data_IF_066470428879
#
_entry.id   IF_066470428879
#
_cell.length_a   1.000
_cell.length_b   1.000
_cell.length_c   1.000
_cell.angle_alpha   90.00
_cell.angle_beta   90.00
_cell.angle_gamma   90.00
#
_symmetry.space_group_name_H-M   'P 1'
#
loop_
_entity.id
_entity.type
_entity.pdbx_description
1 polymer ?
#
# COMPACT_ATOMS: atom_id res chain seq x y z
N UNK A 1 4.77 -8.04 -18.45
CA UNK A 1 5.30 -7.80 -16.96
C UNK A 1 5.55 -6.01 -16.65
N UNK A 2 4.76 -5.71 -15.58
CA UNK A 2 4.68 -4.20 -14.94
C UNK A 2 6.07 -4.35 -14.34
N UNK A 3 6.74 -2.57 -14.81
CA UNK A 3 7.94 -2.30 -14.13
C UNK A 3 7.08 -0.77 -13.64
N UNK A 4 7.98 -0.77 -12.19
CA UNK A 4 7.65 0.45 -11.73
C UNK A 4 8.79 1.46 -11.11
N UNK A 5 8.62 2.63 -10.92
CA UNK A 5 9.76 3.39 -10.28
C UNK A 5 9.35 4.47 -9.70
N UNK A 6 9.49 5.04 -8.40
CA UNK A 6 9.18 5.99 -7.98
C UNK A 6 10.11 6.94 -7.47
N UNK A 7 10.58 8.73 -7.73
CA UNK A 7 11.83 9.20 -7.37
C UNK A 7 10.52 10.22 -6.69
N UNK A 8 11.84 10.76 -5.47
CA UNK A 8 10.39 11.86 -4.75
C UNK A 8 11.60 12.05 -3.45
N UNK A 9 11.60 13.22 -3.12
CA UNK A 9 11.16 13.67 -1.35
C UNK A 9 10.31 14.38 -0.44
N UNK A 10 9.79 13.49 0.59
CA UNK A 10 8.60 13.80 1.39
C UNK A 10 8.23 15.54 0.73
N UNK A 11 9.14 16.66 1.47
CA UNK A 11 9.24 18.05 1.04
C UNK A 11 9.66 18.63 -0.19
N UNK A 12 9.90 17.61 -1.14
CA UNK A 12 10.48 17.41 -2.88
C UNK A 12 9.13 18.91 -3.58
N UNK A 13 9.93 19.26 -4.47
CA UNK A 13 8.48 19.50 -5.66
C UNK A 13 7.39 19.32 -5.59
N UNK A 14 7.69 17.98 -5.74
CA UNK A 14 6.30 16.72 -6.53
C UNK A 14 7.18 15.05 -6.50
N UNK A 15 6.02 13.93 -6.47
CA UNK A 15 6.42 12.64 -6.11
C UNK A 15 6.14 12.37 -7.47
N UNK A 16 6.97 11.73 -8.12
CA UNK A 16 7.09 11.34 -9.44
C UNK A 16 6.79 9.32 -9.84
N UNK A 17 6.35 9.27 -10.61
CA UNK A 17 6.22 7.60 -10.87
C UNK A 17 6.01 7.17 -12.41
N UNK A 18 6.60 5.91 -12.50
CA UNK A 18 6.24 5.33 -13.79
C UNK A 18 5.98 4.25 -13.64
N UNK A 19 5.08 3.70 -14.81
CA UNK A 19 4.66 2.41 -14.85
C UNK A 19 4.84 2.20 -16.09
N UNK A 20 5.56 1.20 -16.49
CA UNK A 20 5.72 0.62 -18.14
C UNK A 20 5.20 -1.03 -17.89
N UNK A 21 4.74 -1.39 -18.88
CA UNK A 21 4.09 -2.28 -19.49
C UNK A 21 2.74 -2.98 -19.29
N UNK A 22 2.18 -1.58 -19.17
CA UNK A 22 0.81 -1.78 -19.12
C UNK A 22 0.16 -1.61 -20.74
N UNK A 23 -1.07 -2.64 -20.94
CA UNK A 23 -1.53 -3.22 -22.18
C UNK A 23 -2.07 -1.47 -22.39
N UNK A 24 -2.25 -1.19 -24.12
CA UNK A 24 -3.24 -0.46 -24.72
C UNK A 24 -4.51 -0.72 -24.43
N UNK A 25 -5.09 0.03 -24.52
CA UNK A 25 -6.79 0.19 -24.05
C UNK A 25 -7.54 -0.27 -22.88
N UNK A 26 -6.52 -0.03 -21.55
CA UNK A 26 -7.11 0.45 -20.37
C UNK A 26 -7.99 1.94 -20.46
N UNK A 27 -8.99 1.75 -19.77
CA UNK A 27 -10.35 3.03 -19.62
C UNK A 27 -9.62 3.24 -18.35
N UNK A 28 -8.89 4.62 -18.30
CA UNK A 28 -9.03 5.07 -17.00
C UNK A 28 -8.59 6.82 -16.82
N UNK A 29 -8.90 7.12 -16.39
CA UNK A 29 -9.18 8.85 -15.99
C UNK A 29 -7.75 8.87 -15.35
N UNK A 30 -8.02 10.87 -14.95
CA UNK A 30 -7.07 11.18 -13.78
C UNK A 30 -7.83 11.36 -12.53
N UNK A 31 -9.31 11.14 -13.01
CA UNK A 31 -10.02 11.10 -11.92
C UNK A 31 -10.13 10.25 -11.10
N UNK A 32 -10.35 8.78 -11.42
CA UNK A 32 -10.23 7.56 -11.29
C UNK A 32 -8.95 7.49 -10.56
N UNK A 33 -7.73 7.90 -10.93
CA UNK A 33 -7.20 7.83 -9.89
C UNK A 33 -6.64 8.99 -9.16
N UNK A 34 -7.32 10.10 -9.01
CA UNK A 34 -7.84 11.19 -7.43
C UNK A 34 -8.45 10.71 -6.90
N UNK A 35 -9.31 9.70 -6.94
CA UNK A 35 -10.30 9.27 -6.25
C UNK A 35 -9.28 7.95 -5.20
N UNK A 36 -9.06 7.23 -5.70
CA UNK A 36 -7.99 6.38 -5.20
C UNK A 36 -7.14 7.33 -3.95
N UNK A 37 -6.39 8.28 -4.50
CA UNK A 37 -5.53 9.33 -3.55
C UNK A 37 -6.29 9.87 -3.00
N UNK A 38 -7.43 10.21 -2.93
CA UNK A 38 -8.60 10.66 -1.95
C UNK A 38 -8.79 9.59 -1.01
N UNK A 39 -8.88 8.27 -1.15
CA UNK A 39 -9.26 7.48 -0.31
C UNK A 39 -8.42 7.45 0.32
N UNK A 40 -7.00 7.37 0.09
CA UNK A 40 -5.49 6.83 1.12
C UNK A 40 -5.67 8.22 2.14
N UNK A 41 -6.28 9.32 1.94
CA UNK A 41 -6.17 10.27 2.90
C UNK A 41 -7.44 9.69 4.28
N UNK A 42 -8.18 9.58 3.67
CA UNK A 42 -9.33 8.99 4.89
C UNK A 42 -8.70 8.52 6.52
N UNK A 43 -9.69 8.37 7.31
CA UNK A 43 -9.15 7.73 8.58
C UNK A 43 -9.17 8.47 9.88
N UNK A 44 -9.71 8.08 10.74
CA UNK A 44 -9.63 8.84 11.88
C UNK A 44 -8.21 8.19 12.62
N UNK A 45 -7.68 9.50 13.23
CA UNK A 45 -6.12 9.70 13.95
C UNK A 45 -4.87 9.99 13.50
N UNK A 46 -5.53 10.66 11.60
CA UNK A 46 -4.17 11.45 10.84
C UNK A 46 -4.18 12.84 11.44
N UNK A 47 -3.38 13.45 11.48
CA UNK A 47 -2.65 14.74 11.46
C UNK A 47 -3.50 15.99 10.92
N UNK A 48 -3.13 17.07 11.66
CA UNK A 48 -4.02 18.31 10.84
C UNK A 48 -3.16 18.84 9.51
N UNK A 49 -2.35 18.46 8.86
CA UNK A 49 -1.50 18.37 8.05
C UNK A 49 -2.56 17.71 6.76
N UNK A 50 -2.88 16.87 6.87
CA UNK A 50 -3.85 15.67 5.87
C UNK A 50 -5.55 16.59 5.59
N UNK A 51 -5.38 17.45 6.17
CA UNK A 51 -6.78 18.37 5.94
C UNK A 51 -6.55 19.56 4.87
N UNK A 52 -5.41 19.65 4.79
CA UNK A 52 -5.21 20.64 3.83
C UNK A 52 -3.72 20.63 2.78
N UNK A 53 -3.83 19.31 2.68
CA UNK A 53 -2.60 18.70 1.79
C UNK A 53 -3.61 18.06 0.28
N UNK A 54 -3.61 18.67 -0.34
CA UNK A 54 -4.03 18.40 -1.77
C UNK A 54 -3.39 17.71 -2.77
N UNK A 55 -3.22 16.29 -3.31
CA UNK A 55 -2.44 15.73 -4.11
C UNK A 55 -2.67 16.11 -5.70
N UNK A 56 -2.22 17.41 -5.96
CA UNK A 56 -2.31 17.96 -7.42
C UNK A 56 -1.94 16.69 -8.08
N UNK A 57 -2.70 16.08 -8.85
CA UNK A 57 -2.16 14.72 -10.13
C UNK A 57 -2.14 15.71 -11.07
N UNK A 58 -0.71 15.03 -11.89
CA UNK A 58 -0.61 15.60 -13.37
C UNK A 58 -0.67 14.21 -13.95
N UNK A 59 -1.03 14.00 -15.28
CA UNK A 59 -0.57 12.91 -16.02
C UNK A 59 0.34 13.60 -17.18
N UNK A 60 1.49 13.17 -17.32
CA UNK A 60 2.63 13.48 -18.02
C UNK A 60 2.68 12.36 -19.65
N UNK A 61 2.08 11.33 -19.29
CA UNK A 61 2.01 10.57 -20.45
C UNK A 61 1.24 9.16 -20.43
N UNK A 62 1.39 8.19 -21.30
CA UNK A 62 0.87 7.14 -21.11
C UNK A 62 -1.16 6.82 -21.44
N UNK A 63 -1.95 8.14 -20.81
CA UNK A 63 -2.92 7.87 -21.08
C UNK A 63 -3.04 9.73 -22.36
N UNK A 64 -4.23 8.87 -22.86
CA UNK A 64 -5.01 9.91 -24.10
C UNK A 64 -5.92 9.33 -23.71
N UNK A 65 -7.38 10.55 -23.62
CA UNK A 65 -8.42 10.48 -23.85
C UNK A 65 -9.53 9.52 -22.61
N UNK A 66 -8.92 9.34 -21.73
CA UNK A 66 -9.10 7.93 -20.74
C UNK A 66 -8.93 7.02 -20.71
N UNK A 67 -8.26 6.92 -21.67
CA UNK A 67 -7.66 5.05 -22.00
C UNK A 67 -5.79 5.21 -22.20
N UNK A 68 -5.47 4.16 -21.92
CA UNK A 68 -3.74 3.59 -21.72
C UNK A 68 -3.44 3.56 -23.42
N UNK A 69 -2.06 3.83 -23.15
CA UNK A 69 -1.85 3.60 -25.42
C UNK A 69 -0.47 3.02 -25.67
N UNK A 70 -0.35 1.77 -24.34
CA UNK A 70 0.84 1.35 -24.38
C UNK A 70 2.00 1.42 -24.32
N UNK A 71 1.87 3.12 -23.97
CA UNK A 71 3.44 3.22 -23.39
C UNK A 71 3.74 3.75 -21.93
N UNK A 72 4.58 3.81 -21.60
CA UNK A 72 5.04 4.50 -20.05
C UNK A 72 4.18 5.23 -19.57
N UNK A 73 3.48 4.73 -18.10
CA UNK A 73 2.63 5.93 -17.36
C UNK A 73 3.20 6.76 -16.94
N UNK A 74 3.41 8.19 -16.85
CA UNK A 74 3.81 9.00 -15.70
C UNK A 74 3.26 9.94 -15.03
N UNK A 75 3.41 9.30 -13.68
CA UNK A 75 2.62 10.36 -12.72
C UNK A 75 3.35 11.60 -12.23
N UNK A 76 2.75 12.49 -11.62
CA UNK A 76 3.12 13.75 -11.08
C UNK A 76 2.22 13.92 -10.04
N UNK A 77 2.68 13.88 -8.62
CA UNK A 77 1.93 14.83 -7.49
C UNK A 77 2.92 15.61 -7.07
N UNK A 78 2.21 17.02 -7.38
CA UNK A 78 2.38 18.47 -6.84
C UNK A 78 2.57 18.10 -4.89
N UNK A 79 3.49 19.09 -4.64
CA UNK A 79 3.63 19.48 -2.90
C UNK A 79 3.10 20.95 -2.75
N UNK A 80 2.28 21.25 -2.52
CA UNK A 80 1.82 22.63 -2.13
C UNK A 80 2.50 23.14 -1.10
N UNK A 81 3.49 22.93 -0.18
CA UNK A 81 4.26 23.23 0.47
C UNK A 81 5.58 23.38 -0.09
N UNK A 82 5.98 23.25 -1.51
CA UNK A 82 7.12 23.31 -2.13
C UNK A 82 7.81 24.79 -1.76
N UNK A 83 6.96 25.99 -1.81
CA UNK A 83 7.64 27.19 -1.61
C UNK A 83 7.95 27.58 -0.95
N UNK A 84 7.76 26.60 0.67
CA UNK A 84 8.31 26.92 1.90
C UNK A 84 9.70 25.81 2.04
N UNK A 85 9.97 24.87 1.13
CA UNK A 85 10.70 23.92 1.36
C UNK A 85 11.75 24.05 0.39
N UNK A 86 11.58 25.19 -0.64
CA UNK A 86 12.23 24.92 -1.81
C UNK A 86 14.00 25.51 -1.18
N UNK A 87 14.47 26.27 -0.69
CA UNK A 87 15.63 26.26 0.08
C UNK A 87 16.37 25.01 0.27
N UNK A 88 15.68 24.48 1.45
CA UNK A 88 16.42 23.59 2.47
C UNK A 88 16.40 22.42 1.50
N UNK A 89 15.44 22.01 0.40
CA UNK A 89 15.64 21.00 -0.62
C UNK A 89 16.23 21.39 -1.74
N UNK A 90 16.84 22.26 -1.99
CA UNK A 90 17.35 22.61 -3.69
C UNK A 90 18.28 21.50 -3.84
N UNK A 91 18.12 21.58 -4.78
CA UNK A 91 18.69 20.47 -5.48
C UNK A 91 20.41 21.26 -5.69
N UNK A 92 20.33 22.48 -6.02
CA UNK A 92 21.97 23.00 -6.38
C UNK A 92 22.35 23.95 -4.89
N UNK A 93 23.30 23.81 -4.87
CA UNK A 93 24.18 24.71 -3.35
C UNK A 93 23.43 25.58 -3.21
N UNK A 94 23.55 25.90 -1.20
CA UNK A 94 22.72 27.04 -0.99
C UNK A 94 23.86 27.97 -0.09
N UNK A 95 24.02 28.97 -0.36
CA UNK A 95 24.83 29.53 1.05
C UNK A 95 23.85 28.94 2.51
N UNK A 96 24.88 28.96 3.28
CA UNK A 96 24.71 28.42 4.87
C UNK A 96 24.03 30.06 5.09
N UNK A 97 23.99 30.79 4.69
CA UNK A 97 23.52 32.31 5.20
C UNK A 97 22.23 32.06 4.96
N UNK A 98 21.64 31.43 3.47
CA UNK A 98 20.28 31.67 3.40
C UNK A 98 19.19 30.56 4.13
N UNK A 99 19.95 29.63 4.74
CA UNK A 99 19.34 29.20 5.69
C UNK A 99 18.83 29.21 6.73
N UNK A 100 19.48 30.39 6.75
CA UNK A 100 19.48 31.11 8.71
C UNK A 100 18.82 32.28 8.27
N UNK A 101 18.16 32.54 7.00
CA UNK A 101 17.25 33.80 7.02
C UNK A 101 16.33 33.62 7.12
N UNK A 102 15.18 34.37 7.97
CA UNK A 102 13.56 34.41 7.83
C UNK A 102 13.21 35.36 6.38
N UNK A 103 12.27 34.55 5.84
CA UNK A 103 12.16 34.73 4.07
C UNK A 103 11.07 35.50 4.79
N UNK A 104 10.85 36.65 5.40
CA UNK A 104 10.76 37.54 5.29
C UNK A 104 8.62 37.46 6.14
N UNK A 105 8.89 36.25 6.56
CA UNK A 105 7.34 36.35 7.04
C UNK A 105 6.96 36.29 8.43
N UNK A 106 8.27 36.76 9.10
CA UNK A 106 8.83 36.29 10.36
C UNK A 106 8.11 35.04 11.07
N UNK A 107 8.53 33.73 10.63
CA UNK A 107 8.04 32.63 10.61
C UNK A 107 9.35 31.84 11.83
N UNK A 108 9.74 32.30 13.11
CA UNK A 108 10.86 31.35 13.15
C UNK A 108 11.23 29.44 12.65
N UNK A 109 9.86 29.17 12.68
CA UNK A 109 10.05 28.03 12.35
C UNK A 109 10.18 27.64 10.99
N UNK A 110 10.81 28.68 10.20
CA UNK A 110 11.23 28.48 9.01
C UNK A 110 12.87 28.29 9.37
N UNK A 111 13.50 28.94 10.15
CA UNK A 111 14.76 28.18 10.46
C UNK A 111 14.75 27.36 11.11
N UNK A 112 14.26 27.28 11.66
CA UNK A 112 13.95 25.78 12.74
C UNK A 112 14.06 24.56 11.42
N UNK A 113 13.54 24.64 10.30
CA UNK A 113 12.83 23.94 9.10
C UNK A 113 14.51 23.96 8.43
N UNK A 114 15.18 24.50 8.26
CA UNK A 114 16.54 24.76 7.77
C UNK A 114 17.52 24.23 8.29
N UNK A 115 17.42 24.30 9.61
CA UNK A 115 18.46 23.14 10.58
C UNK A 115 18.79 22.12 10.21
N UNK A 116 20.11 21.43 10.42
CA UNK A 116 20.22 20.13 9.91
C UNK A 116 20.03 19.23 11.27
N UNK A 117 19.45 17.64 10.73
CA UNK A 117 18.61 16.91 11.34
C UNK A 117 19.90 16.08 12.20
N UNK A 118 20.26 16.46 13.65
CA UNK A 118 21.19 15.36 14.04
C UNK A 118 20.67 14.17 15.03
N UNK A 119 19.48 14.91 15.24
CA UNK A 119 19.04 13.69 16.14
C UNK A 119 17.73 12.77 15.94
N UNK A 120 18.22 11.35 15.46
CA UNK A 120 17.44 10.38 14.65
C UNK A 120 16.56 9.92 15.43
N UNK A 121 15.44 9.69 14.80
CA UNK A 121 14.53 8.95 15.60
C UNK A 121 14.01 7.50 16.21
N UNK A 122 14.00 7.09 16.72
CA UNK A 122 14.42 5.19 17.19
C UNK A 122 13.20 4.80 16.40
N UNK A 123 13.39 3.50 16.15
CA UNK A 123 12.48 3.32 14.82
C UNK A 123 12.36 3.40 13.69
N UNK A 124 13.11 4.84 13.16
CA UNK A 124 12.88 5.23 12.07
C UNK A 124 13.90 4.77 11.48
N UNK A 125 14.08 5.13 9.87
CA UNK A 125 16.01 5.16 8.57
C UNK A 125 16.30 6.07 9.41
N UNK A 126 16.44 7.16 10.04
CA UNK A 126 17.50 8.23 10.22
C UNK A 126 18.85 7.77 10.63
N UNK A 127 19.12 7.10 11.53
CA UNK A 127 20.35 6.49 12.22
C UNK A 127 20.90 5.58 10.86
N UNK A 128 20.50 4.36 10.25
CA UNK A 128 20.96 3.20 9.78
C UNK A 128 20.98 3.56 8.17
N UNK A 129 20.08 4.87 7.56
CA UNK A 129 20.39 5.71 6.73
C UNK A 129 21.70 6.49 6.60
N UNK A 130 21.79 7.34 7.28
CA UNK A 130 23.11 8.10 8.23
C UNK A 130 24.51 7.27 7.83
N UNK A 131 24.11 5.65 8.63
CA UNK A 131 25.24 5.33 8.35
C UNK A 131 25.35 4.38 7.31
N UNK A 132 24.80 4.32 6.60
CA UNK A 132 24.56 3.47 5.52
C UNK A 132 25.48 4.51 4.56
N UNK A 133 24.93 6.16 4.05
CA UNK A 133 25.02 6.54 2.89
C UNK A 133 26.02 7.23 3.38
N UNK A 134 26.78 7.79 4.53
CA UNK A 134 27.61 8.46 4.92
C UNK A 134 27.30 9.45 5.10
N UNK A 135 25.78 10.32 5.30
CA UNK A 135 25.60 11.67 5.46
C UNK A 135 25.53 11.76 7.15
N UNK A 136 25.91 13.61 7.07
CA UNK A 136 26.65 13.86 8.49
C UNK A 136 25.23 14.66 8.75
N UNK A 137 23.77 13.99 8.50
CA UNK A 137 22.62 14.49 9.13
C UNK A 137 21.21 13.87 8.21
N UNK A 138 20.28 13.71 9.07
CA UNK A 138 19.08 12.65 8.58
C UNK A 138 17.92 12.94 8.25
N UNK A 139 18.13 14.57 7.40
CA UNK A 139 17.03 15.16 5.89
C UNK A 139 16.99 14.63 5.12
N UNK A 140 18.21 13.83 4.40
CA UNK A 140 18.21 13.02 2.95
C UNK A 140 17.42 11.78 3.39
N UNK A 141 17.47 10.96 4.17
CA UNK A 141 16.78 9.95 4.98
C UNK A 141 15.65 9.73 5.27
N UNK A 142 15.15 10.42 5.97
CA UNK A 142 13.76 11.10 6.01
C UNK A 142 12.73 11.28 5.42
N UNK A 143 13.19 12.06 4.39
CA UNK A 143 12.73 13.10 3.20
C UNK A 143 12.55 11.55 2.17
N UNK A 144 13.18 10.51 2.23
CA UNK A 144 13.28 9.68 1.38
C UNK A 144 12.51 8.59 1.74
N UNK A 145 12.13 8.31 3.25
CA UNK A 145 11.55 7.65 3.88
C UNK A 145 10.82 7.25 4.22
N UNK A 146 9.74 8.50 3.91
CA UNK A 146 8.75 9.42 4.52
C UNK A 146 7.03 8.51 3.71
N UNK A 147 6.49 7.80 4.58
CA UNK A 147 5.57 7.16 3.95
C UNK A 147 4.19 8.27 2.69
N UNK A 148 4.79 9.59 2.68
CA UNK A 148 3.98 9.75 1.58
C UNK A 148 4.47 9.58 -0.06
N UNK A 149 5.25 8.50 -0.24
CA UNK A 149 5.77 8.13 -1.25
C UNK A 149 4.68 7.12 -1.51
N UNK A 150 3.82 6.52 -0.79
CA UNK A 150 2.92 5.88 -0.61
C UNK A 150 1.83 6.56 -1.47
N UNK A 151 1.71 7.97 -1.64
CA UNK A 151 0.45 8.37 -2.81
C UNK A 151 1.10 7.82 -4.36
N UNK A 152 2.31 8.20 -4.86
CA UNK A 152 2.48 7.52 -6.05
C UNK A 152 2.30 5.81 -6.16
N UNK A 153 2.17 5.34 -5.21
CA UNK A 153 1.75 4.08 -5.26
C UNK A 153 0.23 3.80 -5.37
N UNK A 154 -0.02 4.34 -4.87
CA UNK A 154 -1.50 4.45 -4.85
C UNK A 154 -2.05 4.92 -6.01
N UNK A 155 -1.23 6.24 -6.79
CA UNK A 155 -1.64 6.14 -8.16
C UNK A 155 -1.72 5.22 -8.89
N UNK A 156 -0.60 4.66 -9.33
CA UNK A 156 0.06 3.34 -9.89
C UNK A 156 -0.77 1.95 -9.49
N UNK A 157 -1.34 2.11 -8.24
CA UNK A 157 -1.93 0.64 -7.76
C UNK A 157 -3.44 1.31 -8.62
N UNK A 158 -4.08 2.31 -8.92
CA UNK A 158 -5.52 2.60 -9.75
C UNK A 158 -5.35 1.98 -10.86
N UNK A 159 -3.95 2.11 -11.88
CA UNK A 159 -3.95 1.54 -12.89
C UNK A 159 -4.11 0.11 -12.75
N UNK A 160 -3.24 -0.75 -12.14
CA UNK A 160 -3.53 -2.30 -11.55
C UNK A 160 -4.36 -2.52 -11.24
N UNK A 161 -5.55 -1.93 -10.27
CA UNK A 161 -6.88 -2.19 -10.34
C UNK A 161 -7.18 -2.45 -11.79
N UNK A 162 -7.59 -1.17 -12.48
CA UNK A 162 -8.33 -1.22 -13.93
C UNK A 162 -7.71 -1.62 -14.89
N UNK A 163 -6.50 -2.35 -15.27
CA UNK A 163 -6.06 -3.69 -15.55
C UNK A 163 -6.99 -5.00 -15.07
N UNK A 164 -6.62 -5.25 -13.84
CA UNK A 164 -7.41 -6.44 -13.07
C UNK A 164 -8.83 -6.74 -13.41
N UNK A 165 -9.79 -5.30 -13.31
CA UNK A 165 -11.26 -5.48 -13.58
C UNK A 165 -11.34 -5.75 -15.13
N UNK A 166 -10.83 -4.70 -15.89
CA UNK A 166 -10.98 -4.89 -17.40
C UNK A 166 -10.32 -5.88 -17.76
N UNK A 167 -9.73 -6.98 -17.29
CA UNK A 167 -8.87 -8.57 -18.30
C UNK A 167 -9.51 -9.14 -17.94
N UNK A 168 -10.00 -9.50 -16.44
CA UNK A 168 -10.31 -10.49 -15.51
C UNK A 168 -11.20 -11.03 -14.70
N UNK A 169 -11.66 -9.37 -14.34
CA UNK A 169 -13.13 -8.94 -13.72
C UNK A 169 -12.41 -9.08 -12.00
N UNK A 170 -11.63 -9.09 -11.93
CA UNK A 170 -10.97 -8.79 -10.54
C UNK A 170 -11.40 -7.89 -9.98
N UNK A 171 -12.02 -7.63 -8.22
CA UNK A 171 -12.16 -6.78 -7.80
C UNK A 171 -11.47 -7.07 -6.57
N UNK A 172 -10.84 -6.04 -5.94
CA UNK A 172 -10.18 -5.49 -4.59
C UNK A 172 -10.95 -4.85 -3.80
N UNK A 173 -10.55 -5.36 -2.63
CA UNK A 173 -11.29 -4.27 -1.21
C UNK A 173 -10.38 -4.87 -0.21
N UNK A 174 -10.33 -3.56 0.62
CA UNK A 174 -8.53 -3.92 2.06
C UNK A 174 -10.27 -3.12 3.26
N UNK A 175 -9.69 -3.38 4.56
CA UNK A 175 -10.30 -3.49 5.72
C UNK A 175 -9.18 -3.32 6.89
N UNK A 176 -9.66 -2.73 7.98
CA UNK A 176 -8.73 -2.95 9.18
C UNK A 176 -9.28 -3.76 9.82
N UNK A 177 -8.29 -4.81 9.99
CA UNK A 177 -8.85 -6.04 11.13
C UNK A 177 -8.40 -5.39 13.20
N UNK A 178 -7.49 -4.67 12.96
CA UNK A 178 -6.52 -4.38 14.10
C UNK A 178 -6.65 -2.96 14.09
N UNK A 179 -6.85 -2.34 15.39
CA UNK A 179 -5.85 -1.26 15.73
C UNK A 179 -5.22 -0.90 17.07
N UNK A 180 -4.65 -1.04 17.46
CA UNK A 180 -3.66 -1.38 19.47
C UNK A 180 -3.75 -2.85 19.44
N UNK A 181 -4.91 -2.27 20.72
CA UNK A 181 -5.18 -3.83 21.13
C UNK A 181 -6.73 -4.32 20.86
N UNK A 182 -7.54 -3.87 20.08
CA UNK A 182 -8.69 -4.02 19.75
C UNK A 182 -8.81 -4.38 18.24
N UNK A 183 -9.18 -5.88 18.58
CA UNK A 183 -9.13 -6.46 16.69
C UNK A 183 -10.77 -6.92 16.59
N UNK A 184 -11.18 -6.87 15.35
CA UNK A 184 -12.21 -7.38 14.79
C UNK A 184 -12.19 -9.00 14.89
N UNK A 185 -13.70 -9.14 15.59
CA UNK A 185 -14.16 -10.68 15.63
C UNK A 185 -13.81 -11.66 14.39
N UNK A 186 -13.44 -13.04 14.63
CA UNK A 186 -13.40 -13.76 13.83
C UNK A 186 -14.43 -14.56 13.13
N UNK A 187 -15.46 -14.30 13.90
CA UNK A 187 -17.04 -14.43 13.39
C UNK A 187 -17.54 -13.39 12.68
N UNK A 188 -16.77 -12.27 12.11
CA UNK A 188 -17.46 -11.37 11.48
C UNK A 188 -16.93 -11.26 9.84
N UNK A 189 -18.22 -11.88 9.10
CA UNK A 189 -17.77 -12.21 7.57
C UNK A 189 -16.76 -11.45 6.83
N UNK A 190 -15.71 -11.38 6.13
CA UNK A 190 -15.32 -10.98 5.11
C UNK A 190 -15.81 -9.74 4.38
N UNK A 191 -15.34 -8.63 4.15
CA UNK A 191 -16.18 -7.49 3.30
C UNK A 191 -15.67 -8.20 1.68
N UNK A 192 -17.09 -7.57 0.79
CA UNK A 192 -17.08 -7.43 -0.69
C UNK A 192 -16.28 -5.96 -1.39
N UNK A 193 -16.16 -6.07 -2.74
CA UNK A 193 -15.71 -4.73 -3.58
C UNK A 193 -17.02 -3.81 -3.28
N UNK A 194 -18.02 -4.28 -2.68
CA UNK A 194 -19.23 -3.63 -3.12
C UNK A 194 -19.38 -2.54 -1.64
N UNK A 195 -18.42 -3.51 -0.44
CA UNK A 195 -18.41 -2.55 0.54
C UNK A 195 -17.94 -1.55 0.81
N UNK A 196 -17.04 -1.01 -0.47
CA UNK A 196 -16.06 0.21 -0.35
C UNK A 196 -16.46 1.21 -0.58
N UNK A 197 -17.83 1.96 -0.39
CA UNK A 197 -18.35 2.86 -0.40
C UNK A 197 -18.42 3.16 1.31
N UNK A 198 -18.99 2.20 1.85
CA UNK A 198 -20.03 2.01 3.49
C UNK A 198 -18.21 2.10 3.97
N UNK A 199 -17.31 0.97 3.70
CA UNK A 199 -15.78 0.94 4.05
C UNK A 199 -15.35 2.64 4.35
N UNK A 200 -15.60 3.15 3.23
CA UNK A 200 -14.63 4.39 2.93
C UNK A 200 -15.45 5.47 3.57
N UNK A 201 -16.66 5.25 4.16
CA UNK A 201 -17.27 6.20 5.12
C UNK A 201 -16.96 5.82 6.81
N UNK A 202 -17.01 5.22 6.82
CA UNK A 202 -15.99 4.40 8.24
C UNK A 202 -14.71 5.16 8.80
N UNK A 203 -14.86 5.57 9.84
CA UNK A 203 -14.03 6.77 10.42
C UNK A 203 -12.18 5.65 10.73
N UNK A 204 -12.41 4.62 10.56
CA UNK A 204 -11.32 3.36 10.76
C UNK A 204 -10.87 2.37 9.58
N UNK A 205 -12.37 2.20 8.82
CA UNK A 205 -12.72 1.56 7.60
C UNK A 205 -12.50 -0.01 8.31
N UNK A 206 -13.45 -0.17 9.73
CA UNK A 206 -14.12 -1.02 9.78
C UNK A 206 -14.97 -1.83 9.18
N UNK A 207 -15.43 -3.38 9.40
CA UNK A 207 -16.43 -3.67 8.59
C UNK A 207 -17.60 -4.08 9.85
N UNK A 208 -17.33 -3.74 11.34
CA UNK A 208 -18.02 -4.13 12.87
C UNK A 208 -18.12 -2.39 13.25
N UNK A 209 -19.78 -2.36 13.02
CA UNK A 209 -20.07 -0.65 13.88
C UNK A 209 -19.54 -0.77 14.97
N UNK A 210 -19.58 -1.68 16.09
CA UNK A 210 -19.44 -1.73 17.37
C UNK A 210 -17.48 -1.70 17.28
N UNK A 211 -17.02 -2.98 16.86
CA UNK A 211 -15.67 -2.02 16.50
C UNK A 211 -15.03 -1.65 16.38
N UNK A 212 -15.19 -0.76 15.31
CA UNK A 212 -15.34 0.45 14.77
C UNK A 212 -15.33 2.02 16.16
N UNK A 213 -16.15 1.94 16.45
CA UNK A 213 -16.86 2.55 17.81
C UNK A 213 -15.21 2.37 18.72
N UNK A 214 -15.09 1.08 18.73
CA UNK A 214 -13.89 0.89 19.97
C UNK A 214 -12.29 1.01 19.71
N UNK A 215 -12.19 0.80 18.19
CA UNK A 215 -10.86 1.40 17.79
C UNK A 215 -10.75 2.94 17.64
N UNK A 216 -11.81 3.70 17.23
CA UNK A 216 -12.27 5.20 17.63
C UNK A 216 -11.41 5.44 18.79
N UNK A 217 -12.27 4.90 20.15
CA UNK A 217 -12.13 5.31 21.31
C UNK A 217 -10.31 4.75 21.95
N UNK A 218 -9.22 3.65 21.24
CA UNK A 218 -8.47 3.66 21.09
C UNK A 218 -7.39 4.89 20.80
N UNK A 219 -7.72 5.15 19.33
CA UNK A 219 -6.72 6.02 19.04
C UNK A 219 -6.94 7.59 19.56
N UNK A 220 -8.19 7.54 20.42
CA UNK A 220 -8.46 9.05 21.13
C UNK A 220 -7.60 8.89 22.51
N UNK A 221 -7.68 7.22 23.29
CA UNK A 221 -7.18 7.98 24.35
C UNK A 221 -5.70 7.66 24.07
N UNK A 222 -4.70 7.09 23.02
CA UNK A 222 -3.50 7.14 22.94
C UNK A 222 -2.64 8.48 22.38
N UNK A 223 -4.17 9.13 21.61
CA UNK A 223 -3.85 10.81 21.19
C UNK A 223 -3.44 11.39 22.36
N UNK A 224 -4.44 11.30 23.34
CA UNK A 224 -3.93 11.84 24.59
C UNK A 224 -2.90 11.51 25.86
N UNK A 225 -2.39 10.71 25.55
CA UNK A 225 -1.18 9.77 25.82
C UNK A 225 -0.18 10.68 25.42
N UNK A 226 -0.49 11.13 24.25
CA UNK A 226 0.92 11.15 23.23
C UNK A 226 1.42 10.34 23.06
N UNK A 227 0.91 9.38 22.31
CA UNK A 227 1.49 8.03 21.61
C UNK A 227 1.50 7.68 20.65
N UNK A 228 1.15 6.96 19.74
CA UNK A 228 0.96 6.34 18.63
C UNK A 228 0.54 4.73 18.46
N UNK A 229 -0.30 4.64 17.54
CA UNK A 229 -0.47 2.61 17.16
C UNK A 229 -0.15 2.24 15.85
N UNK A 230 -0.08 0.78 16.11
CA UNK A 230 -0.09 0.23 14.79
C UNK A 230 -1.25 -0.48 14.63
N UNK A 231 -1.27 -1.54 13.61
CA UNK A 231 -2.26 -2.37 13.55
C UNK A 231 -2.20 -3.47 12.45
N UNK A 232 -3.36 -3.75 12.02
CA UNK A 232 -3.49 -4.97 11.00
C UNK A 232 -4.65 -4.58 9.66
N UNK A 233 -4.09 -4.38 8.59
CA UNK A 233 -5.26 -4.55 7.76
C UNK A 233 -5.29 -5.72 6.88
N UNK A 234 -6.15 -6.35 6.14
CA UNK A 234 -6.42 -7.51 4.97
C UNK A 234 -6.79 -6.67 3.90
N UNK A 235 -6.54 -7.58 2.77
CA UNK A 235 -6.93 -6.95 1.70
C UNK A 235 -7.43 -8.56 0.63
N UNK A 236 -8.24 -7.77 0.45
CA UNK A 236 -9.75 -9.43 -0.45
C UNK A 236 -9.54 -9.04 -1.85
N UNK A 237 -8.72 -9.76 -2.27
CA UNK A 237 -9.10 -9.81 -4.50
C UNK A 237 -10.08 -11.18 -4.87
N UNK A 238 -11.39 -10.77 -5.00
CA UNK A 238 -12.08 -12.01 -5.50
C UNK A 238 -12.09 -11.82 -6.95
N UNK A 239 -12.34 -12.64 -7.71
CA UNK A 239 -12.33 -13.12 -9.14
C UNK A 239 -11.21 -13.72 -9.74
N UNK A 240 -9.74 -13.52 -9.10
CA UNK A 240 -8.97 -14.32 -9.40
C UNK A 240 -8.75 -15.82 -9.86
N UNK A 241 -8.52 -15.20 -10.68
CA UNK A 241 -8.11 -16.43 -12.13
C UNK A 241 -7.37 -17.70 -11.71
N UNK A 242 -7.28 -18.84 -11.55
CA UNK A 242 -6.34 -20.05 -11.46
C UNK A 242 -5.75 -20.14 -12.17
N UNK A 243 -3.93 -19.65 -11.27
CA UNK A 243 -3.47 -20.64 -12.09
C UNK A 243 -2.10 -18.90 -12.19
N UNK A 244 -2.41 -18.10 -11.29
CA UNK A 244 -1.68 -16.75 -11.14
C UNK A 244 -0.05 -17.19 -10.21
N UNK A 245 1.02 -16.74 -10.74
CA UNK A 245 2.19 -17.21 -10.02
C UNK A 245 3.00 -18.94 -10.49
N UNK A 246 3.48 -19.08 -9.84
CA UNK A 246 4.14 -20.66 -10.18
C UNK A 246 4.63 -21.57 -9.02
N UNK A 247 4.70 -22.67 -8.39
CA UNK A 247 5.10 -23.82 -7.68
C UNK A 247 6.86 -23.89 -8.31
N UNK A 248 7.27 -23.66 -9.55
CA UNK A 248 8.34 -24.32 -10.19
C UNK A 248 9.72 -23.04 -9.43
N UNK A 249 9.57 -21.87 -9.12
CA UNK A 249 10.82 -21.02 -8.69
C UNK A 249 10.25 -20.38 -7.57
N UNK A 250 10.53 -19.97 -6.41
CA UNK A 250 10.50 -19.21 -5.08
C UNK A 250 10.41 -17.55 -5.81
N UNK A 251 11.04 -16.94 -6.49
CA UNK A 251 10.77 -15.63 -6.45
C UNK A 251 9.41 -14.80 -7.50
N UNK A 252 9.17 -16.18 -7.97
CA UNK A 252 7.86 -15.88 -9.42
C UNK A 252 6.68 -16.64 -8.23
N UNK A 253 6.40 -17.26 -7.24
CA UNK A 253 5.33 -17.88 -6.21
C UNK A 253 4.00 -16.46 -6.16
N UNK A 254 2.99 -16.35 -6.12
CA UNK A 254 2.41 -15.21 -5.88
C UNK A 254 2.83 -15.20 -4.01
N UNK A 255 2.42 -15.96 -3.83
CA UNK A 255 2.87 -15.58 -1.93
C UNK A 255 4.40 -14.75 -1.60
N UNK A 256 4.99 -15.22 -2.41
CA UNK A 256 6.25 -14.95 -2.07
C UNK A 256 6.25 -13.29 -2.65
N UNK A 257 5.86 -12.66 -3.93
CA UNK A 257 5.63 -11.67 -4.13
C UNK A 257 4.98 -11.09 -3.72
N UNK A 258 3.48 -11.20 -3.23
CA UNK A 258 2.78 -10.73 -2.40
C UNK A 258 3.41 -10.16 -1.27
N UNK A 259 3.73 -11.15 -0.44
CA UNK A 259 5.09 -10.57 0.87
C UNK A 259 6.02 -10.23 0.74
N UNK A 260 6.59 -9.89 -0.60
CA UNK A 260 7.97 -8.97 -0.73
C UNK A 260 7.46 -7.09 -1.06
N UNK A 261 6.17 -7.32 -1.54
CA UNK A 261 5.52 -6.14 -2.23
C UNK A 261 4.82 -5.40 -1.20
N UNK A 262 4.14 -6.26 -0.19
CA UNK A 262 3.48 -5.79 0.96
C UNK A 262 4.10 -5.36 2.33
N UNK A 263 5.44 -5.99 2.38
CA UNK A 263 6.65 -5.84 3.14
C UNK A 263 7.34 -4.42 3.01
N UNK A 264 7.42 -4.14 1.65
CA UNK A 264 7.93 -2.99 1.36
C UNK A 264 7.03 -1.74 1.40
N UNK A 265 6.15 -1.76 2.12
CA UNK A 265 5.49 -0.85 2.38
C UNK A 265 6.20 -0.40 4.09
N UNK A 266 6.19 1.22 4.14
CA UNK A 266 6.59 1.76 5.47
C UNK A 266 5.93 1.47 6.36
N UNK A 267 6.62 1.23 7.88
CA UNK A 267 6.33 0.77 8.58
C UNK A 267 5.35 -0.91 8.80
N UNK A 268 5.08 -1.53 7.76
CA UNK A 268 4.71 -2.77 7.54
C UNK A 268 6.09 -3.89 8.47
N UNK A 269 5.61 -4.72 9.17
CA UNK A 269 6.82 -5.64 10.27
C UNK A 269 6.48 -7.40 10.27
N UNK A 270 4.96 -7.26 9.15
CA UNK A 270 4.63 -8.83 9.32
C UNK A 270 3.64 -8.54 8.09
N UNK A 271 3.65 -10.32 7.16
CA UNK A 271 2.54 -10.38 6.44
C UNK A 271 2.12 -11.72 6.74
N UNK A 272 0.85 -11.91 6.57
CA UNK A 272 0.10 -12.96 6.54
C UNK A 272 -0.61 -13.31 4.94
N UNK A 273 -0.26 -14.73 4.48
CA UNK A 273 -1.07 -15.51 3.80
C UNK A 273 -2.26 -16.15 4.24
N UNK A 274 -3.60 -15.80 3.47
CA UNK A 274 -4.66 -16.78 4.59
C UNK A 274 -4.82 -16.38 6.02
N UNK A 275 -5.19 -17.56 6.44
CA UNK A 275 -4.90 -18.04 8.04
C UNK A 275 -3.68 -17.67 8.71
N UNK A 276 -2.29 -17.22 7.79
CA UNK A 276 -1.19 -17.07 8.35
C UNK A 276 -0.41 -17.83 9.68
N UNK A 277 -0.36 -17.13 10.40
CA UNK A 277 0.37 -17.68 11.59
C UNK A 277 -1.10 -18.99 12.59
N UNK A 278 -1.82 -18.37 12.44
CA UNK A 278 -3.30 -19.34 12.70
C UNK A 278 -3.15 -20.40 12.02
N UNK A 279 -2.68 -20.98 10.93
CA UNK A 279 -2.89 -22.01 10.23
C UNK A 279 -1.61 -23.42 10.82
N UNK A 280 -0.60 -22.24 11.40
CA UNK A 280 0.71 -23.21 12.18
C UNK A 280 0.19 -23.54 13.50
N UNK A 281 -0.94 -23.70 13.84
CA UNK A 281 -1.68 -24.11 15.44
C UNK A 281 -2.71 -24.95 14.97
N UNK A 282 -2.81 -25.21 13.52
CA UNK A 282 -3.67 -26.51 13.32
C UNK A 282 -3.05 -27.69 13.11
N UNK A 283 -3.69 -28.93 13.15
CA UNK A 283 -3.71 -30.17 12.57
C UNK A 283 -3.81 -30.26 11.34
N UNK A 284 -2.98 -31.02 10.46
CA UNK A 284 -3.36 -31.06 9.02
C UNK A 284 -4.33 -31.02 8.63
N UNK A 285 -5.42 -32.56 8.88
CA UNK A 285 -6.57 -32.31 8.63
C UNK A 285 -7.81 -31.09 9.16
N UNK A 286 -7.54 -30.30 10.14
CA UNK A 286 -8.13 -29.67 10.03
C UNK A 286 -7.65 -28.06 9.54
N UNK A 287 -6.65 -28.02 8.73
CA UNK A 287 -6.16 -26.75 8.15
C UNK A 287 -5.94 -26.49 6.73
N UNK A 288 -6.02 -27.63 5.43
CA UNK A 288 -6.82 -27.49 4.15
C UNK A 288 -7.42 -27.82 4.43
N UNK A 289 -8.23 -26.45 2.70
CA UNK A 289 -8.78 -26.45 2.65
C UNK A 289 -9.36 -27.56 1.48
N UNK A 290 -10.37 -28.64 2.23
CA UNK A 290 -10.67 -29.76 1.24
C UNK A 290 -11.72 -29.15 0.18
N UNK A 291 -11.29 -29.90 -1.44
CA UNK A 291 -12.01 -29.91 -2.14
C UNK A 291 -13.36 -30.88 -2.27
N UNK A 292 -14.98 -30.11 -2.07
CA UNK A 292 -15.94 -30.79 -1.74
C UNK A 292 -16.08 -31.00 -2.92
N UNK A 293 -16.23 -30.56 -3.99
CA UNK A 293 -17.75 -30.77 -5.27
C UNK A 293 -17.03 -30.01 -6.31
N UNK A 294 -17.67 -29.98 -7.56
CA UNK A 294 -17.64 -29.41 -8.93
C UNK A 294 -19.02 -28.60 -9.20
N UNK A 295 -18.79 -27.21 -9.55
CA UNK A 295 -19.96 -26.49 -9.80
C UNK A 295 -19.76 -26.09 -11.43
N UNK A 296 -20.03 -26.28 -12.54
CA UNK A 296 -20.04 -25.65 -13.49
C UNK A 296 -18.55 -25.66 -14.37
N UNK A 297 -17.77 -26.54 -13.43
CA UNK A 297 -16.24 -26.71 -14.14
C UNK A 297 -15.42 -26.14 -12.85
N UNK A 298 -16.22 -25.56 -12.10
CA UNK A 298 -14.95 -24.77 -10.91
C UNK A 298 -15.10 -25.71 -9.58
N UNK A 299 -14.06 -25.98 -9.34
CA UNK A 299 -13.53 -26.93 -7.82
C UNK A 299 -14.38 -25.88 -6.77
N UNK A 300 -15.16 -26.31 -6.16
CA UNK A 300 -15.51 -25.56 -4.34
C UNK A 300 -14.61 -26.20 -3.43
N UNK A 301 -14.42 -25.24 -2.36
CA UNK A 301 -13.48 -25.78 -1.55
C UNK A 301 -14.31 -25.49 -0.05
N UNK A 302 -14.47 -26.18 0.52
CA UNK A 302 -14.93 -25.74 2.56
C UNK A 302 -14.68 -24.94 2.89
N UNK A 303 -13.60 -24.59 2.58
CA UNK A 303 -12.69 -23.50 3.22
C UNK A 303 -12.13 -22.53 2.55
N UNK A 304 -11.51 -21.02 2.76
CA UNK A 304 -10.32 -20.67 2.07
C UNK A 304 -9.29 -20.28 3.11
N UNK A 305 -8.92 -21.18 3.92
CA UNK A 305 -7.52 -20.72 5.21
C UNK A 305 -6.28 -20.45 4.10
N UNK A 306 -6.32 -21.19 3.22
CA UNK A 306 -4.97 -20.78 2.10
C UNK A 306 -4.78 -19.43 1.76
N UNK A 307 -6.23 -18.80 2.19
CA UNK A 307 -6.00 -17.53 1.50
C UNK A 307 -6.08 -17.65 -0.37
N UNK A 308 -6.86 -18.81 -0.85
CA UNK A 308 -6.52 -18.16 -2.69
C UNK A 308 -5.72 -18.83 -3.38
N UNK A 309 -4.00 -19.04 -2.43
CA UNK A 309 -3.01 -19.19 -2.81
C UNK A 309 -2.60 -20.76 -2.30
N UNK A 310 -2.17 -21.53 -3.33
CA UNK A 310 -1.89 -22.79 -3.18
C UNK A 310 -0.36 -23.01 -3.88
N UNK A 311 0.76 -23.62 -3.14
CA UNK A 311 1.63 -23.93 -3.58
C UNK A 311 2.67 -22.73 -4.43
N UNK A 312 2.37 -21.49 -4.14
CA UNK A 312 2.64 -20.24 -4.63
C UNK A 312 1.91 -19.75 -6.13
N UNK A 313 0.39 -20.83 -6.29
CA UNK A 313 -0.56 -20.55 -7.10
C UNK A 313 -1.40 -19.87 -6.90
N UNK A 314 -2.19 -19.48 -7.15
CA UNK A 314 -3.96 -18.78 -7.67
C UNK A 314 -4.90 -20.23 -7.24
N UNK A 315 -5.42 -20.24 -6.85
CA UNK A 315 -6.36 -21.59 -7.06
C UNK A 315 -7.39 -20.92 -7.11
N UNK A 316 -7.90 -20.16 -7.37
CA UNK A 316 -9.80 -19.36 -7.83
C UNK A 316 -10.46 -19.08 -6.95
N UNK A 317 -10.01 -19.54 -5.71
CA UNK A 317 -10.96 -18.89 -4.82
C UNK A 317 -10.58 -17.69 -4.24
N UNK A 318 -10.87 -16.45 -3.39
CA UNK A 318 -10.64 -15.33 -3.30
C UNK A 318 -9.14 -15.62 -2.32
N UNK A 319 -7.93 -14.06 -2.82
CA UNK A 319 -6.81 -14.25 -2.38
C UNK A 319 -7.22 -13.72 -1.62
N UNK A 320 -6.38 -13.39 -0.01
CA UNK A 320 -6.84 -13.11 1.30
C UNK A 320 -5.33 -12.87 1.80
N UNK A 321 -4.59 -11.31 1.85
CA UNK A 321 -3.34 -10.97 2.68
C UNK A 321 -3.66 -10.26 3.31
N UNK A 322 -2.94 -10.13 4.39
CA UNK A 322 -2.61 -9.32 5.72
C UNK A 322 -1.48 -8.73 6.06
N UNK A 323 -1.45 -7.52 6.51
CA UNK A 323 -0.55 -6.05 6.68
C UNK A 323 -0.29 -6.05 7.89
N UNK A 324 1.19 -6.32 8.89
CA UNK A 324 0.91 -5.54 10.06
C UNK A 324 2.02 -4.53 10.41
N UNK A 325 1.23 -2.94 10.66
CA UNK A 325 1.91 -2.03 10.66
C UNK A 325 2.34 -2.06 12.15
N UNK A 326 3.59 -1.69 12.42
CA UNK A 326 3.74 -1.11 13.72
C UNK A 326 3.87 0.50 13.88
N UNK A 327 3.22 1.05 15.47
CA UNK A 327 3.42 2.32 16.00
C UNK A 327 4.12 3.14 14.95
N UNK A 328 3.80 4.61 14.43
CA UNK A 328 4.91 5.34 13.74
C UNK A 328 5.58 5.69 14.78
N UNK A 329 7.37 5.63 14.00
CA UNK A 329 7.99 6.14 15.09
C UNK A 329 8.19 7.68 15.31
N UNK A 330 7.59 8.61 14.95
CA UNK A 330 7.49 9.76 15.47
C UNK A 330 6.09 9.87 16.43
N UNK A 331 6.95 9.75 17.89
CA UNK A 331 6.02 9.70 18.91
C UNK A 331 5.94 11.31 19.60
N UNK A 332 5.23 11.55 19.74
CA UNK A 332 4.38 12.99 20.79
C UNK A 332 5.63 12.94 21.74
N UNK A 333 5.03 12.31 22.84
CA UNK A 333 5.83 12.01 23.73
C UNK A 333 7.77 11.06 23.16
N UNK A 334 8.35 12.42 23.01
CA UNK A 334 10.08 12.12 22.91
C UNK A 334 10.44 11.02 23.24
N UNK A 335 11.36 9.97 22.46
CA UNK A 335 11.72 8.95 22.73
C UNK A 335 13.60 9.29 22.89
N UNK A 336 14.08 8.75 23.88
CA UNK A 336 15.61 8.91 24.22
C UNK A 336 16.45 8.71 22.49
N UNK A 337 17.74 9.17 22.46
CA UNK A 337 18.26 9.45 21.35
C UNK A 337 19.58 10.32 21.21
N UNK A 338 20.39 10.21 20.82
CA UNK A 338 21.89 11.16 21.22
C UNK A 338 21.59 11.85 19.87
N UNK A 339 22.07 13.05 19.95
CA UNK A 339 22.99 13.93 19.20
C UNK A 339 24.37 13.55 18.67
N UNK A 340 24.45 13.32 17.21
CA UNK A 340 25.22 13.03 16.33
C UNK A 340 26.25 14.08 16.22
N UNK A 341 26.11 15.39 16.19
CA UNK A 341 26.80 16.26 15.91
C UNK A 341 27.69 16.63 17.61
N UNK A 342 27.00 16.25 18.69
CA UNK A 342 27.67 16.44 19.85
C UNK A 342 28.10 15.22 20.90
N UNK A 343 27.66 14.50 20.17
CA UNK A 343 27.78 12.87 21.89
C UNK A 343 26.68 13.11 22.66
N UNK A 344 25.57 13.54 22.89
CA UNK A 344 25.21 14.21 24.33
C UNK A 344 23.65 13.57 23.82
N UNK A 345 23.23 13.19 25.14
CA UNK A 345 21.82 12.20 25.26
C UNK A 345 20.73 13.54 24.93
N UNK A 346 20.00 13.12 24.14
CA UNK A 346 18.97 14.21 23.31
C UNK A 346 17.67 13.38 23.34
N UNK A 347 16.73 14.21 23.09
CA UNK A 347 15.19 13.75 22.71
C UNK A 347 15.12 13.57 21.19
N UNK A 348 14.61 12.38 20.67
CA UNK A 348 14.18 12.28 19.54
C UNK A 348 13.31 13.22 18.89
N UNK A 349 13.68 13.95 17.44
CA UNK A 349 12.91 14.92 16.92
C UNK A 349 11.70 14.81 16.50
N UNK A 350 11.13 15.83 17.28
CA UNK A 350 9.47 15.87 17.09
C UNK A 350 8.65 16.17 15.56
N UNK A 351 8.36 15.39 15.13
CA UNK A 351 7.40 16.04 13.70
C UNK A 351 6.09 16.01 13.98
N UNK A 352 5.23 17.08 13.00
CA UNK A 352 4.07 16.29 13.34
C UNK A 352 3.69 14.84 12.52
N UNK A 353 3.38 14.23 12.89
CA UNK A 353 2.47 12.56 12.45
C UNK A 353 1.49 12.46 13.12
N UNK A 354 0.96 11.53 12.21
CA UNK A 354 -0.50 10.77 12.45
C UNK A 354 -0.46 9.98 13.72
N UNK A 355 -1.27 9.86 14.71
CA UNK A 355 -1.16 8.89 15.83
C UNK A 355 -1.74 7.22 15.19
N UNK A 356 -2.44 7.31 14.47
CA UNK A 356 -2.31 5.51 13.20
C UNK A 356 -2.46 6.10 12.35
N UNK A 357 -2.03 5.40 11.92
CA UNK A 357 -1.72 5.37 9.87
C UNK A 357 -2.26 3.76 9.59
N UNK A 358 -2.75 3.20 10.13
CA UNK A 358 -3.24 1.69 9.39
C UNK A 358 -4.56 1.97 8.81
N UNK A 359 -5.24 2.77 8.72
CA UNK A 359 -6.14 3.54 7.74
C UNK A 359 -5.83 3.46 5.90
N UNK A 360 -4.58 4.61 6.10
CA UNK A 360 -4.30 4.74 4.98
C UNK A 360 -3.74 3.58 4.30
N UNK A 361 -2.87 2.46 5.29
CA UNK A 361 -2.37 1.20 5.22
C UNK A 361 -3.19 0.21 4.60
N UNK A 362 -4.30 0.39 4.72
CA UNK A 362 -5.38 -0.23 4.43
C UNK A 362 -5.46 -0.20 2.77
N UNK A 363 -5.22 1.02 1.87
CA UNK A 363 -5.64 1.58 0.50
C UNK A 363 -4.44 1.15 0.08
N UNK A 364 -2.87 1.11 0.65
CA UNK A 364 -1.82 1.40 0.52
C UNK A 364 -1.57 -0.14 0.35
N UNK A 365 -2.10 -1.59 1.14
CA UNK A 365 -1.77 -2.71 0.71
C UNK A 365 -2.85 -2.73 -0.52
N UNK A 366 -3.70 -2.28 -0.57
CA UNK A 366 -4.86 -2.91 -1.61
C UNK A 366 -3.91 -2.82 -2.76
N UNK A 367 -3.30 -1.36 -3.23
CA UNK A 367 -2.74 -1.27 -4.12
C UNK A 367 -1.49 -1.86 -4.57
N UNK A 368 -0.72 -2.41 -3.61
CA UNK A 368 0.57 -3.21 -3.50
C UNK A 368 -0.30 -4.24 -4.21
N UNK A 369 -1.21 -4.97 -3.57
CA UNK A 369 -1.89 -6.21 -3.87
C UNK A 369 -2.34 -5.80 -5.08
N UNK A 370 -2.90 -5.09 -5.67
CA UNK A 370 -3.85 -4.87 -7.31
C UNK A 370 -1.85 -4.84 -8.19
N UNK A 371 -0.98 -4.22 -7.95
CA UNK A 371 -0.13 -4.16 -9.13
C UNK A 371 0.93 -5.84 -8.78
N UNK A 372 0.71 -6.10 -7.77
CA UNK A 372 1.03 -7.92 -8.01
C UNK A 372 0.71 -8.75 -8.55
N UNK A 373 -0.88 -8.51 -8.32
CA UNK A 373 -1.65 -9.40 -9.09
C UNK A 373 -1.67 -8.96 -10.55
N UNK A 374 -1.81 -8.04 -10.86
CA UNK A 374 -1.90 -7.46 -12.57
C UNK A 374 -0.55 -8.07 -13.24
N UNK A 375 0.54 -7.97 -12.61
CA UNK A 375 1.85 -7.97 -13.43
C UNK A 375 1.87 -9.46 -13.63
N UNK A 376 1.62 -10.73 -12.27
CA UNK A 376 1.16 -11.73 -12.91
C UNK A 376 -0.01 -12.16 -13.71
N UNK A 377 -0.71 -11.54 -14.09
CA UNK A 377 -2.16 -11.57 -14.83
C UNK A 377 -1.50 -11.61 -16.44
N UNK A 378 -0.66 -10.36 -16.52
CA UNK A 378 -0.67 -10.08 -17.06
C UNK A 378 0.78 -10.81 -18.17
N UNK A 379 1.37 -11.21 -16.86
CA UNK A 379 2.57 -12.31 -17.24
C UNK A 379 2.23 -13.74 -17.64
N UNK A 380 0.98 -14.41 -17.10
CA UNK A 380 -0.46 -15.35 -17.43
C UNK A 380 -0.90 -14.87 -18.96
N UNK A 381 -1.16 -13.89 -19.23
CA UNK A 381 -2.13 -13.68 -20.64
C UNK A 381 -0.90 -13.21 -21.76
N UNK A 382 -0.29 -12.33 -21.46
CA UNK A 382 0.63 -11.71 -22.42
C UNK A 382 -0.54 -10.72 -23.26
N UNK A 383 0.05 -10.16 -23.88
CA UNK A 383 -0.69 -9.12 -24.78
C UNK A 383 -0.69 -7.52 -24.85
N UNK A 384 -0.54 -7.12 -25.88
CA UNK A 384 0.17 -5.63 -25.87
C UNK A 384 -1.28 -4.57 -25.91
N UNK A 385 -2.66 -5.46 -26.11
CA UNK A 385 -3.85 -4.86 -25.98
C UNK A 385 -4.67 -5.42 -24.51
N UNK A 386 -6.09 -4.78 -24.32
CA UNK A 386 -7.03 -5.43 -22.67
C UNK A 386 -7.43 -6.58 -23.52
N UNK A 387 -7.96 -6.17 -24.92
CA UNK A 387 -8.90 -6.93 -25.87
C UNK A 387 -7.82 -8.42 -26.10
N UNK A 388 -6.96 -8.10 -26.42
CA UNK A 388 -5.91 -9.46 -26.89
C UNK A 388 -5.44 -10.30 -24.67
N UNK A 389 -5.37 -9.64 -24.05
CA UNK A 389 -5.28 -10.30 -22.87
C UNK A 389 -6.12 -10.99 -22.15
N UNK A 390 -7.59 -9.81 -22.39
CA UNK A 390 -8.73 -10.63 -22.04
C UNK A 390 -9.22 -12.18 -22.98
N UNK A 391 -8.62 -12.11 -24.13
CA UNK A 391 -8.81 -12.92 -25.57
C UNK A 391 -8.23 -14.36 -25.07
N UNK A 392 -7.00 -13.89 -24.53
CA UNK A 392 -5.80 -14.99 -24.27
C UNK A 392 -6.39 -15.53 -22.92
N UNK A 393 -6.70 -15.02 -21.63
CA UNK A 393 -7.41 -15.50 -20.39
C UNK A 393 -8.45 -16.00 -20.91
N UNK A 394 -9.41 -15.58 -21.63
CA UNK A 394 -10.71 -16.65 -21.67
C UNK A 394 -10.16 -18.26 -22.28
N UNK A 395 -9.19 -18.32 -23.41
CA UNK A 395 -8.89 -19.32 -23.98
C UNK A 395 -8.53 -20.34 -23.32
N UNK A 396 -7.05 -19.76 -21.62
CA UNK A 396 -6.97 -20.51 -21.20
C UNK A 396 -8.12 -21.04 -19.47
N UNK A 397 -8.82 -20.46 -19.54
CA UNK A 397 -10.16 -20.41 -18.89
C UNK A 397 -10.96 -21.74 -19.69
N UNK A 398 -11.22 -21.65 -21.16
CA UNK A 398 -12.08 -22.47 -21.61
C UNK A 398 -11.14 -23.94 -21.49
N UNK A 399 -10.02 -23.93 -21.34
CA UNK A 399 -9.47 -25.09 -21.22
C UNK A 399 -9.16 -25.99 -19.97
N UNK A 400 -9.34 -25.03 -18.88
CA UNK A 400 -9.42 -25.47 -17.66
C UNK A 400 -11.16 -26.27 -17.83
N UNK A 401 -11.98 -25.67 -17.82
CA UNK A 401 -12.95 -25.90 -18.03
C UNK A 401 -13.69 -27.61 -18.50
N UNK A 402 -12.80 -27.24 -19.87
CA UNK A 402 -12.91 -28.37 -20.29
C UNK A 402 -12.10 -30.00 -20.04
N UNK A 403 -10.98 -29.86 -19.22
CA UNK A 403 -10.18 -30.46 -18.22
C UNK A 403 -11.29 -31.00 -16.89
N UNK A 404 -12.13 -30.01 -16.57
CA UNK A 404 -13.33 -30.21 -15.09
C UNK A 404 -14.28 -31.00 -15.20
N UNK A 405 -14.62 -30.11 -16.43
CA UNK A 405 -15.78 -31.20 -17.35
C UNK A 405 -16.03 -32.68 -16.86
N UNK A 406 -16.27 -33.54 -16.02
CA UNK A 406 -16.05 -35.01 -16.04
C UNK A 406 -17.55 -35.21 -17.03
N UNK A 407 -16.77 -35.70 -17.99
CA UNK A 407 -18.14 -36.65 -18.86
C UNK A 407 -18.68 -37.72 -18.10
N UNK A 408 -20.03 -37.45 -17.98
CA UNK A 408 -20.35 -38.47 -17.35
C UNK A 408 -21.18 -39.63 -18.36
N UNK A 409 -20.32 -39.65 -19.38
CA UNK A 409 -20.41 -40.75 -20.00
C UNK A 409 -19.35 -42.08 -19.93
N UNK A 410 -19.54 -42.92 -19.24
CA UNK A 410 -19.42 -44.26 -19.34
C UNK A 410 -20.49 -45.26 -18.85
#
# INVERSE_FOLDING_TARGET
MLRWMTAWESHGDALTSVLEGVPAGVRITSEDIRAALARRRLGHGRGARQAFERDELRVLGGIRHGSTIGSPIALQIGNSEWPKWSTVMSADPVDPHDLLIDAGTGDEREIARNRPLTRPRPGHADLPGMLKYDLPEARPVLERASARETAARVALGAVAEAILEQVAGVRLVSHVVRIGSVALPDDVPPPRAEDTERLDADPVRCTDPATSAAMVAEIDATRKDGDTLGGVVEVIATGVPVGLGTHVSADRRLDARLAAALMGIQAVKGVEIGDGFAEAARRGSAAHDEIVSVDCGTLIRSTNRAGGIEGGISNGSDVRVRAAFKPISTVPRALRTVDLATGEPAAGLHQRSDVCAVVPGAVIAQAMTALVLADLLLDKTGGDSVDEARRNLRSYLDRIAERTQWRTER
#
